data_IF_436198704733
#
_entry.id   IF_436198704733
#
_cell.length_a   1.000
_cell.length_b   1.000
_cell.length_c   1.000
_cell.angle_alpha   90.00
_cell.angle_beta   90.00
_cell.angle_gamma   90.00
#
_symmetry.space_group_name_H-M   'P 1'
#
loop_
_entity.id
_entity.type
_entity.pdbx_description
1 polymer ?
#
# COMPACT_ATOMS: atom_id res chain seq x y z
N UNK A 1 16.92 -14.29 -51.92
CA UNK A 1 17.32 -13.23 -51.18
C UNK A 1 18.57 -13.71 -49.92
N UNK A 2 19.63 -13.47 -49.92
CA UNK A 2 20.03 -14.68 -48.87
C UNK A 2 19.83 -14.07 -47.35
N UNK A 3 19.57 -15.25 -46.95
CA UNK A 3 19.46 -14.82 -45.07
C UNK A 3 19.91 -13.91 -44.34
N UNK A 4 20.99 -14.12 -44.68
CA UNK A 4 22.29 -12.77 -43.79
C UNK A 4 21.32 -11.17 -44.19
N UNK A 5 20.64 -10.91 -45.28
CA UNK A 5 20.21 -9.51 -45.22
C UNK A 5 19.02 -9.71 -44.36
N UNK A 6 17.98 -10.33 -44.57
CA UNK A 6 17.03 -10.60 -43.51
C UNK A 6 17.55 -10.08 -41.90
N UNK A 7 18.12 -11.18 -41.66
CA UNK A 7 18.73 -11.01 -40.53
C UNK A 7 19.20 -9.44 -39.55
N UNK A 8 20.11 -9.00 -40.58
CA UNK A 8 20.76 -7.73 -40.41
C UNK A 8 19.59 -6.66 -40.22
N UNK A 9 18.88 -7.13 -40.97
CA UNK A 9 17.71 -5.75 -40.90
C UNK A 9 16.36 -5.87 -40.19
N UNK A 10 16.59 -7.42 -39.55
CA UNK A 10 16.10 -7.22 -38.18
C UNK A 10 16.60 -6.95 -36.95
N UNK A 11 17.97 -7.28 -36.75
CA UNK A 11 18.57 -6.41 -35.90
C UNK A 11 18.49 -4.65 -35.73
N UNK A 12 19.01 -4.18 -37.13
CA UNK A 12 18.07 -2.90 -37.12
C UNK A 12 17.49 -2.39 -36.68
N UNK A 13 16.41 -3.07 -36.93
CA UNK A 13 14.90 -2.20 -36.56
C UNK A 13 15.10 -2.73 -34.74
N UNK A 14 15.32 -3.69 -34.58
CA UNK A 14 14.92 -4.26 -32.78
C UNK A 14 16.03 -2.85 -32.32
N UNK A 15 17.29 -2.47 -32.56
CA UNK A 15 18.15 -1.80 -32.15
C UNK A 15 17.36 -0.36 -32.66
N UNK A 16 17.16 0.01 -33.57
CA UNK A 16 15.93 1.33 -33.36
C UNK A 16 15.07 1.67 -32.67
N UNK A 17 13.91 0.20 -32.65
CA UNK A 17 13.05 0.73 -31.60
C UNK A 17 13.67 0.59 -29.98
N UNK A 18 14.54 -0.04 -29.47
CA UNK A 18 15.13 0.39 -28.95
C UNK A 18 15.47 1.51 -27.74
N UNK A 19 15.80 2.19 -28.97
CA UNK A 19 16.68 3.70 -28.71
C UNK A 19 15.18 4.58 -28.62
N UNK A 20 14.36 4.36 -29.83
CA UNK A 20 12.76 5.10 -29.64
C UNK A 20 11.70 5.24 -28.06
N UNK A 21 12.23 3.61 -27.58
CA UNK A 21 11.58 3.52 -26.14
C UNK A 21 12.11 4.35 -24.90
N UNK A 22 13.70 4.77 -25.12
CA UNK A 22 14.71 5.29 -24.09
C UNK A 22 14.26 7.10 -23.91
N UNK A 23 13.79 7.43 -25.41
CA UNK A 23 13.62 8.69 -25.63
C UNK A 23 12.57 9.27 -24.81
N UNK A 24 11.07 8.27 -24.34
CA UNK A 24 9.89 8.79 -23.74
C UNK A 24 10.28 8.69 -21.93
N UNK A 25 10.88 8.46 -21.40
CA UNK A 25 11.36 8.39 -19.98
C UNK A 25 11.90 9.70 -19.10
N UNK A 26 12.23 10.73 -20.16
CA UNK A 26 13.07 11.87 -19.94
C UNK A 26 12.04 12.95 -19.13
N UNK A 27 10.81 12.96 -19.65
CA UNK A 27 10.02 14.39 -19.36
C UNK A 27 9.17 14.14 -17.71
N UNK A 28 9.15 13.12 -16.77
CA UNK A 28 8.91 13.70 -15.53
C UNK A 28 8.67 15.11 -14.98
N UNK A 29 7.68 15.86 -14.52
CA UNK A 29 8.36 17.20 -13.98
C UNK A 29 8.66 17.13 -12.69
N UNK A 30 9.89 17.45 -12.34
CA UNK A 30 10.18 18.13 -11.04
C UNK A 30 8.96 18.45 -9.45
N UNK A 31 9.15 17.27 -8.82
CA UNK A 31 7.97 17.88 -7.63
C UNK A 31 8.26 19.10 -6.91
N UNK A 32 7.55 19.84 -6.76
CA UNK A 32 6.99 21.17 -6.27
C UNK A 32 7.66 21.10 -5.11
N UNK A 33 7.72 21.68 -3.69
CA UNK A 33 8.52 21.93 -2.33
C UNK A 33 7.12 21.72 -1.56
N UNK A 34 6.90 21.09 -1.13
CA UNK A 34 5.76 20.91 0.33
C UNK A 34 6.53 22.04 1.35
N UNK A 35 5.67 23.24 1.78
CA UNK A 35 5.50 23.77 2.80
C UNK A 35 5.52 23.09 3.89
N UNK A 36 6.26 23.28 5.04
CA UNK A 36 6.58 22.46 6.39
C UNK A 36 5.23 22.54 7.01
N UNK A 37 5.31 21.08 7.68
CA UNK A 37 3.93 21.08 8.77
C UNK A 37 4.26 21.53 9.63
N UNK A 38 3.70 22.63 10.09
CA UNK A 38 3.44 23.41 11.91
C UNK A 38 2.86 22.60 12.38
N UNK A 39 3.84 22.26 13.38
CA UNK A 39 3.21 21.43 14.51
C UNK A 39 2.47 22.36 15.31
N UNK A 40 1.17 21.55 15.67
CA UNK A 40 0.38 22.50 16.64
C UNK A 40 0.59 21.97 18.20
N UNK A 41 1.23 22.45 19.00
CA UNK A 41 1.06 21.86 20.31
C UNK A 41 0.46 22.37 21.03
N UNK A 42 -0.62 21.80 21.68
CA UNK A 42 -2.01 22.07 22.46
C UNK A 42 -1.51 23.26 23.73
N UNK A 43 -1.77 24.33 24.04
CA UNK A 43 -1.59 25.55 25.06
C UNK A 43 -2.48 24.90 26.15
N UNK A 44 -1.87 24.55 27.28
CA UNK A 44 -2.46 24.12 28.90
C UNK A 44 -2.97 25.35 28.89
N UNK A 45 -4.41 25.71 29.58
CA UNK A 45 -5.35 26.33 29.93
C UNK A 45 -5.63 25.96 31.31
N UNK A 46 -5.24 27.31 32.46
CA UNK A 46 -5.93 26.65 33.53
C UNK A 46 -7.50 26.83 33.71
N UNK A 47 -7.94 26.29 35.09
CA UNK A 47 -9.30 25.91 35.28
C UNK A 47 -9.11 27.15 36.04
N UNK A 48 -10.21 28.09 36.26
CA UNK A 48 -10.96 29.26 36.76
C UNK A 48 -12.20 28.50 36.69
N UNK A 49 -12.36 28.46 38.42
CA UNK A 49 -14.22 28.42 38.44
C UNK A 49 -15.05 29.37 39.28
N UNK A 50 -15.91 30.13 38.10
CA UNK A 50 -16.55 30.70 38.76
C UNK A 50 -18.33 30.93 38.72
N UNK A 51 -19.37 30.88 39.39
CA UNK A 51 -20.18 30.88 39.93
C UNK A 51 -21.26 31.63 39.32
N UNK A 52 -22.17 31.30 39.22
CA UNK A 52 -23.63 31.45 38.31
C UNK A 52 -24.02 33.22 38.89
N UNK A 53 -24.33 33.89 37.96
CA UNK A 53 -25.16 35.28 37.93
C UNK A 53 -26.39 35.18 36.47
N UNK A 54 -27.46 34.72 36.34
CA UNK A 54 -28.13 34.70 35.12
C UNK A 54 -28.21 36.21 34.17
N UNK A 55 -28.18 35.77 32.44
CA UNK A 55 -28.33 36.99 32.14
C UNK A 55 -28.70 36.14 30.70
N UNK A 56 -30.19 36.39 30.24
CA UNK A 56 -30.50 35.62 29.01
C UNK A 56 -30.15 36.22 27.89
N UNK A 57 -28.83 35.65 27.26
CA UNK A 57 -28.23 35.61 26.04
C UNK A 57 -28.53 34.59 25.14
N UNK A 58 -29.12 34.93 23.57
CA UNK A 58 -29.49 34.05 22.55
C UNK A 58 -28.40 32.69 23.00
N UNK A 59 -28.93 31.50 22.95
CA UNK A 59 -28.48 30.20 22.91
C UNK A 59 -27.55 29.48 21.84
N UNK A 60 -26.45 30.49 21.04
CA UNK A 60 -25.79 29.62 20.53
C UNK A 60 -24.98 28.36 20.67
N UNK A 61 -25.73 27.57 20.12
CA UNK A 61 -25.92 25.73 20.13
C UNK A 61 -24.48 26.12 19.13
N UNK A 62 -23.23 26.10 20.52
CA UNK A 62 -21.58 25.86 20.14
C UNK A 62 -21.83 24.43 20.26
N UNK A 63 -21.81 23.51 18.97
CA UNK A 63 -20.79 22.52 18.84
C UNK A 63 -20.08 22.04 19.25
N UNK A 64 -20.34 21.29 20.26
CA UNK A 64 -19.01 20.70 21.20
C UNK A 64 -18.06 20.14 20.17
N UNK A 65 -16.93 20.44 19.39
CA UNK A 65 -15.73 19.67 18.93
C UNK A 65 -16.37 18.26 19.42
N UNK A 66 -16.75 17.48 18.55
CA UNK A 66 -16.42 15.72 18.77
C UNK A 66 -15.32 15.59 19.83
N UNK A 67 -15.48 14.88 20.67
CA UNK A 67 -14.34 14.78 21.54
C UNK A 67 -12.82 13.36 20.61
N UNK A 68 -11.87 14.57 19.96
CA UNK A 68 -10.71 14.19 19.27
C UNK A 68 -10.63 12.45 19.91
N UNK A 69 -11.10 11.42 19.42
CA UNK A 69 -10.80 10.36 20.19
C UNK A 69 -9.51 9.99 20.04
N UNK A 70 -8.58 9.19 21.49
CA UNK A 70 -7.50 9.15 21.26
C UNK A 70 -6.93 8.41 20.09
N UNK A 71 -5.86 8.02 19.55
CA UNK A 71 -5.08 7.86 18.73
C UNK A 71 -5.22 6.29 18.23
N UNK A 72 -5.46 5.66 17.88
CA UNK A 72 -5.21 3.87 17.49
C UNK A 72 -3.95 3.89 17.02
N UNK A 73 -2.81 3.52 18.14
CA UNK A 73 -1.40 3.37 17.42
C UNK A 73 -1.10 2.18 17.53
N UNK A 74 -1.16 1.28 15.84
CA UNK A 74 -0.44 0.18 16.21
C UNK A 74 0.68 -0.11 15.72
N UNK A 75 1.77 -0.24 17.51
CA UNK A 75 2.93 0.01 16.71
C UNK A 75 3.86 -1.23 16.73
N UNK A 76 4.43 -1.27 15.29
CA UNK A 76 5.11 -2.14 14.24
C UNK A 76 6.24 -2.74 14.97
N UNK A 77 7.18 -2.02 15.79
CA UNK A 77 8.14 -2.32 16.83
C UNK A 77 8.13 -3.35 17.79
N UNK A 78 7.07 -3.80 18.46
CA UNK A 78 6.28 -4.99 18.96
C UNK A 78 6.96 -6.23 18.47
N UNK A 79 6.56 -6.36 17.18
CA UNK A 79 6.43 -7.42 16.01
C UNK A 79 7.76 -8.18 16.23
N UNK A 80 8.25 -8.97 16.43
CA UNK A 80 9.42 -10.07 15.95
C UNK A 80 8.90 -10.88 14.51
N UNK A 81 8.87 -10.89 14.32
CA UNK A 81 8.85 -11.51 12.52
C UNK A 81 9.52 -12.59 12.04
N UNK A 82 11.20 -12.77 13.34
CA UNK A 82 11.56 -14.25 12.92
C UNK A 82 11.40 -14.97 14.20
N UNK A 83 10.49 -14.81 15.04
CA UNK A 83 9.86 -16.10 16.10
C UNK A 83 8.93 -16.86 14.92
N UNK A 84 8.37 -16.78 13.82
CA UNK A 84 7.53 -17.49 12.70
C UNK A 84 8.46 -18.71 12.68
N UNK A 85 8.11 -20.18 13.20
CA UNK A 85 9.03 -21.05 12.55
C UNK A 85 8.62 -21.54 11.48
N UNK A 86 10.21 -21.55 10.77
CA UNK A 86 9.95 -21.64 9.17
C UNK A 86 9.08 -23.22 8.70
N UNK A 87 8.74 -24.20 9.72
CA UNK A 87 7.76 -25.01 9.27
C UNK A 87 6.15 -24.89 8.79
N UNK A 88 5.69 -23.37 9.60
CA UNK A 88 4.60 -22.69 9.27
C UNK A 88 4.49 -22.14 7.97
N UNK A 89 5.48 -21.54 7.66
CA UNK A 89 6.14 -20.87 6.66
C UNK A 89 6.02 -21.93 4.79
N UNK A 90 6.45 -22.68 5.45
CA UNK A 90 6.51 -23.61 4.66
C UNK A 90 5.02 -24.30 4.66
N UNK A 91 4.87 -24.97 5.69
CA UNK A 91 3.00 -25.05 5.58
C UNK A 91 2.09 -24.37 4.74
N UNK A 92 2.30 -22.84 4.96
CA UNK A 92 1.38 -21.78 4.15
C UNK A 92 1.75 -22.25 2.47
N UNK A 93 3.12 -21.80 2.12
CA UNK A 93 3.31 -22.28 0.77
C UNK A 93 2.44 -23.13 0.65
N UNK A 94 2.47 -24.62 0.81
CA UNK A 94 1.75 -25.52 0.74
C UNK A 94 0.46 -26.02 0.23
N UNK A 95 0.00 -24.67 1.19
CA UNK A 95 -1.35 -25.41 2.17
C UNK A 95 -2.57 -24.06 1.71
N UNK A 96 -2.27 -22.71 1.73
CA UNK A 96 -2.51 -21.81 2.03
C UNK A 96 -2.94 -21.04 0.43
N UNK A 97 -3.97 -20.65 0.42
CA UNK A 97 -4.17 -20.00 -0.86
C UNK A 97 -5.02 -18.76 -0.84
N UNK A 98 -4.59 -17.12 -0.87
CA UNK A 98 -5.44 -15.90 -0.36
C UNK A 98 -5.83 -15.28 -1.30
N UNK A 99 -7.76 -15.29 -1.47
CA UNK A 99 -8.68 -14.62 -2.39
C UNK A 99 -8.81 -13.43 -1.61
N UNK A 100 -8.47 -12.41 -1.86
CA UNK A 100 -8.36 -11.05 -1.41
C UNK A 100 -9.24 -10.30 -2.01
N UNK A 101 -10.71 -9.46 -1.95
CA UNK A 101 -10.93 -8.76 -2.09
C UNK A 101 -11.14 -7.39 -1.36
N UNK A 102 -11.14 -6.18 -2.43
CA UNK A 102 -10.41 -4.78 -1.16
C UNK A 102 -11.17 -3.38 -1.83
N UNK A 103 -11.27 -2.65 -1.03
CA UNK A 103 -11.85 -0.78 -2.01
C UNK A 103 -10.73 -0.25 -1.38
N UNK A 104 -10.60 1.25 -2.07
CA UNK A 104 -9.41 2.04 -1.28
C UNK A 104 -8.50 1.92 -0.20
N UNK A 105 -8.60 1.36 0.90
CA UNK A 105 -7.14 1.60 1.93
C UNK A 105 -7.61 0.26 2.22
N UNK A 106 -7.63 -1.05 1.61
CA UNK A 106 -7.20 -2.12 2.16
C UNK A 106 -6.36 -3.10 0.88
N UNK A 107 -5.29 -2.11 0.23
CA UNK A 107 -4.12 -2.25 -0.82
C UNK A 107 -3.30 -2.51 0.26
N UNK A 108 -3.45 -1.88 1.62
CA UNK A 108 -2.00 -2.00 2.18
C UNK A 108 -2.05 -3.20 2.60
N UNK A 109 -2.31 -4.58 2.61
CA UNK A 109 -2.12 -5.69 2.44
C UNK A 109 -1.53 -6.55 1.50
N UNK A 110 -2.03 -5.88 0.27
CA UNK A 110 -1.00 -6.60 -1.23
C UNK A 110 0.33 -5.73 -1.08
N UNK A 111 0.28 -4.39 -1.02
CA UNK A 111 1.24 -3.71 -0.69
C UNK A 111 2.36 -4.25 -0.02
N UNK A 112 2.30 -4.96 1.78
CA UNK A 112 3.29 -5.19 2.88
C UNK A 112 3.47 -6.58 1.83
N UNK A 113 2.14 -7.50 1.36
CA UNK A 113 2.65 -8.62 0.74
C UNK A 113 4.18 -8.51 -0.26
N UNK A 114 3.97 -7.32 -1.33
CA UNK A 114 4.90 -7.04 -1.97
C UNK A 114 6.18 -6.43 -1.62
N UNK A 115 6.27 -6.20 -0.31
CA UNK A 115 7.42 -5.55 0.37
C UNK A 115 8.45 -6.04 1.01
N UNK A 116 7.33 -7.45 1.50
CA UNK A 116 8.63 -8.29 2.22
C UNK A 116 8.85 -9.63 1.04
N UNK A 117 8.41 -9.66 -0.01
CA UNK A 117 9.11 -9.98 -1.15
C UNK A 117 10.39 -9.28 -1.72
N UNK A 118 10.17 -8.20 -1.92
CA UNK A 118 11.03 -7.35 -2.01
C UNK A 118 12.25 -7.15 -1.36
N UNK A 119 12.15 -7.18 0.07
CA UNK A 119 12.95 -6.87 1.33
C UNK A 119 13.29 -7.75 1.68
N UNK A 120 12.43 -9.34 2.02
CA UNK A 120 13.11 -10.60 3.03
C UNK A 120 14.15 -10.94 1.67
N UNK A 121 15.23 -10.99 2.92
CA UNK A 121 16.53 -11.61 1.53
C UNK A 121 17.26 -13.01 2.16
N UNK A 122 16.90 -14.06 0.99
CA UNK A 122 15.92 -14.30 -0.06
C UNK A 122 14.66 -14.24 0.67
N UNK A 123 13.59 -13.87 -0.46
CA UNK A 123 12.50 -14.11 0.02
C UNK A 123 11.59 -15.18 0.92
N UNK A 124 11.77 -15.04 2.01
CA UNK A 124 11.48 -15.99 3.06
C UNK A 124 10.16 -16.22 2.92
N UNK A 125 9.36 -15.33 2.76
CA UNK A 125 7.90 -15.61 2.35
C UNK A 125 7.25 -16.01 1.00
N UNK A 126 8.44 -15.52 0.23
CA UNK A 126 8.24 -15.71 -1.05
C UNK A 126 6.77 -15.74 -1.81
N UNK A 127 5.87 -14.42 -1.50
CA UNK A 127 4.59 -14.24 -1.90
C UNK A 127 4.77 -14.51 -3.80
N UNK A 128 3.35 -14.48 -4.50
CA UNK A 128 3.40 -14.40 -5.69
C UNK A 128 1.69 -13.86 -5.77
N UNK A 129 1.64 -12.89 -6.47
CA UNK A 129 0.61 -11.80 -6.42
C UNK A 129 -0.31 -11.96 -8.08
N UNK A 130 -1.75 -12.20 -8.08
CA UNK A 130 -2.25 -11.51 -9.17
C UNK A 130 -3.37 -11.15 -9.11
N UNK A 131 -3.67 -10.51 -10.20
CA UNK A 131 -5.38 -9.78 -10.11
C UNK A 131 -6.49 -10.65 -10.43
N UNK A 132 -7.38 -10.95 -10.04
CA UNK A 132 -8.48 -11.40 -10.44
C UNK A 132 -8.48 -12.93 -10.96
N UNK A 133 -7.24 -13.45 -10.19
CA UNK A 133 -7.18 -14.93 -10.70
C UNK A 133 -5.68 -15.36 -9.36
N UNK A 134 -6.13 -17.01 -9.36
CA UNK A 134 -4.79 -17.09 -8.23
C UNK A 134 -3.93 -17.78 -9.44
N UNK A 135 -2.91 -17.13 -8.36
CA UNK A 135 -1.66 -17.26 -9.20
C UNK A 135 -1.27 -19.11 -9.33
N UNK A 136 -0.71 -19.46 -10.28
CA UNK A 136 0.04 -20.90 -10.34
C UNK A 136 1.13 -20.89 -9.07
N UNK A 137 1.05 -22.38 -8.56
CA UNK A 137 2.54 -22.63 -7.77
C UNK A 137 3.63 -22.45 -8.30
N UNK A 138 4.77 -21.84 -7.63
CA UNK A 138 6.23 -21.82 -8.27
C UNK A 138 6.84 -22.68 -7.59
N UNK A 139 8.48 -23.25 -8.32
CA UNK A 139 9.55 -23.97 -8.04
C UNK A 139 10.28 -22.67 -7.53
N UNK A 140 11.20 -22.55 -6.48
CA UNK A 140 10.32 -22.88 -4.84
C UNK A 140 9.26 -23.00 -4.35
N UNK A 141 8.83 -23.44 -3.64
CA UNK A 141 6.78 -23.02 -3.36
C UNK A 141 6.62 -21.67 -2.94
N UNK A 142 5.44 -20.66 -3.34
CA UNK A 142 5.19 -19.44 -3.26
C UNK A 142 3.86 -19.64 -2.65
N UNK A 143 4.00 -18.32 -1.48
CA UNK A 143 2.42 -17.52 -0.75
C UNK A 143 1.82 -17.18 -1.79
N UNK A 144 0.46 -17.90 -2.68
CA UNK A 144 -0.10 -17.55 -3.23
C UNK A 144 -1.16 -16.26 -3.23
N UNK A 145 -1.41 -15.11 -3.24
CA UNK A 145 -2.57 -14.14 -3.23
C UNK A 145 -2.91 -14.11 -4.53
N UNK A 146 -4.61 -13.95 -4.91
CA UNK A 146 -5.39 -13.17 -5.60
C UNK A 146 -5.91 -12.19 -4.99
N UNK A 147 -5.46 -10.93 -5.69
CA UNK A 147 -6.12 -10.00 -5.66
C UNK A 147 -7.06 -9.29 -6.34
N UNK A 148 -8.38 -8.63 -5.67
CA UNK A 148 -9.20 -8.26 -6.04
C UNK A 148 -9.64 -6.67 -5.94
N UNK A 149 -9.06 -5.60 -6.43
CA UNK A 149 -9.28 -4.23 -5.86
C UNK A 149 -10.72 -3.89 -7.12
N UNK A 150 -11.45 -4.76 -8.07
CA UNK A 150 -12.61 -3.82 -8.35
C UNK A 150 -13.85 -3.91 -7.76
N UNK A 151 -13.69 -4.07 -6.27
CA UNK A 151 -15.10 -4.09 -5.38
C UNK A 151 -15.60 -2.87 -5.19
N UNK A 152 -16.46 -2.19 -5.74
CA UNK A 152 -17.30 -1.33 -5.57
C UNK A 152 -18.31 -1.62 -4.71
N UNK A 153 -18.56 -1.12 -2.91
CA UNK A 153 -19.92 -1.49 -2.94
C UNK A 153 -21.10 -1.31 -3.25
N UNK A 154 -21.72 -1.91 -3.95
CA UNK A 154 -23.10 -1.37 -4.81
C UNK A 154 -24.09 -1.82 -4.09
N UNK A 155 -25.09 -0.89 -2.77
CA UNK A 155 -26.24 -1.26 -2.07
C UNK A 155 -27.14 -1.90 -2.85
N UNK A 156 -26.81 -1.70 -4.47
CA UNK A 156 -28.04 -2.05 -5.43
C UNK A 156 -28.48 -3.22 -6.30
N UNK A 157 -27.94 -4.15 -5.84
CA UNK A 157 -27.92 -5.59 -6.23
C UNK A 157 -28.33 -6.26 -5.16
#
# INVERSE_FOLDING_TARGET
MSHYKLFRLTIAIALLLSFFLMACSALAPEPSPEPPAESLLPAATDFVPETSSGESHPTVVRMQPASAGTAIIIDHTTTDITAIPANWLEAAKQNVVWLYGHTSHGSQLVTGANYLNEHGSPPTYNFVVEWGTVPAQLDPLAMRLANDDGWSWDPGE
#
